data_IF_306747380263
#
_entry.id   IF_306747380263
#
_cell.length_a   1.000
_cell.length_b   1.000
_cell.length_c   1.000
_cell.angle_alpha   90.00
_cell.angle_beta   90.00
_cell.angle_gamma   90.00
#
_symmetry.space_group_name_H-M   'P 1'
#
loop_
_entity.id
_entity.type
_entity.pdbx_description
1 polymer ?
#
# COMPACT_ATOMS: atom_id res chain seq x y z
N UNK A 1 1.55 11.82 -70.99
CA UNK A 1 0.76 11.45 -70.04
C UNK A 1 1.16 10.98 -68.48
N UNK A 2 1.48 12.40 -68.11
CA UNK A 2 1.32 12.17 -66.79
C UNK A 2 0.55 11.70 -65.63
N UNK A 3 0.08 10.43 -65.62
CA UNK A 3 -0.54 10.35 -64.45
C UNK A 3 -0.11 9.65 -62.96
N UNK A 4 0.85 10.62 -61.98
CA UNK A 4 1.19 10.54 -60.82
C UNK A 4 -0.46 10.19 -59.81
N UNK A 5 -0.79 9.64 -59.02
CA UNK A 5 -1.84 8.95 -58.14
C UNK A 5 -0.64 8.16 -57.40
N UNK A 6 0.27 8.13 -56.17
CA UNK A 6 -0.64 9.34 -54.84
C UNK A 6 -1.81 8.13 -54.27
N UNK A 7 -1.35 7.68 -53.30
CA UNK A 7 -2.09 7.00 -52.28
C UNK A 7 -3.12 5.69 -52.22
N UNK A 8 -1.78 4.63 -52.27
CA UNK A 8 -2.29 3.85 -51.54
C UNK A 8 -1.18 3.72 -50.12
N UNK A 9 -0.74 4.44 -49.43
CA UNK A 9 0.06 4.11 -48.60
C UNK A 9 -0.76 3.92 -47.08
N UNK A 10 -2.02 3.48 -46.91
CA UNK A 10 -2.95 2.73 -46.59
C UNK A 10 -2.14 1.52 -45.94
N UNK A 11 -1.29 0.83 -45.54
CA UNK A 11 -0.98 -0.08 -45.15
C UNK A 11 -0.04 0.15 -44.08
N UNK A 12 0.48 1.20 -43.60
CA UNK A 12 1.78 1.28 -42.61
C UNK A 12 1.50 2.08 -41.69
N UNK A 13 0.31 2.27 -41.00
CA UNK A 13 0.28 3.44 -40.36
C UNK A 13 -0.98 3.62 -39.15
N UNK A 14 -1.57 1.95 -39.14
CA UNK A 14 -2.48 1.59 -38.23
C UNK A 14 -2.17 0.41 -37.55
N UNK A 15 -1.32 -0.20 -37.19
CA UNK A 15 -0.65 -1.65 -36.84
C UNK A 15 0.54 -1.64 -35.85
N UNK A 16 0.80 -0.05 -35.85
CA UNK A 16 1.94 0.35 -35.00
C UNK A 16 1.07 1.13 -33.81
N UNK A 17 -0.31 1.18 -32.72
CA UNK A 17 -0.84 0.93 -32.02
C UNK A 17 0.06 0.06 -31.23
N UNK A 18 1.09 -0.33 -30.52
CA UNK A 18 1.90 -0.68 -29.44
C UNK A 18 0.84 -0.46 -28.53
N UNK A 19 -0.23 -0.90 -27.97
CA UNK A 19 -0.77 -1.31 -26.85
C UNK A 19 0.40 -1.34 -26.30
N UNK A 20 0.75 -0.30 -25.36
CA UNK A 20 1.38 -0.63 -24.44
C UNK A 20 0.35 -1.11 -23.57
N UNK A 21 0.28 -2.13 -23.12
CA UNK A 21 -0.73 -2.83 -22.53
C UNK A 21 -0.10 -2.90 -20.91
N UNK A 22 -0.47 -1.79 -20.51
CA UNK A 22 -0.22 -0.92 -19.17
C UNK A 22 -0.83 -1.75 -18.24
N UNK A 23 0.29 -2.67 -17.36
CA UNK A 23 -0.69 -3.41 -15.88
C UNK A 23 -0.21 -2.64 -15.12
N UNK A 24 -1.69 -2.59 -13.96
CA UNK A 24 -1.30 -1.87 -13.00
C UNK A 24 -0.38 -2.08 -12.20
N UNK A 25 0.58 -1.75 -10.56
CA UNK A 25 1.44 -2.50 -10.24
C UNK A 25 1.02 -2.06 -8.72
N UNK A 26 0.50 -2.91 -7.82
CA UNK A 26 -0.15 -2.81 -6.32
C UNK A 26 0.73 -2.21 -5.62
N UNK A 27 2.27 -2.82 -6.11
CA UNK A 27 3.61 -2.50 -4.66
C UNK A 27 4.41 -3.64 -4.86
N UNK A 28 5.46 -3.21 -4.22
CA UNK A 28 5.64 -4.39 -2.97
C UNK A 28 4.89 -5.00 -1.76
N UNK A 29 5.05 -6.06 -1.38
CA UNK A 29 5.06 -6.87 -0.38
C UNK A 29 5.79 -6.26 1.11
N UNK A 30 5.12 -5.64 1.91
CA UNK A 30 5.61 -5.04 3.38
C UNK A 30 4.61 -5.49 4.45
N UNK A 31 5.54 -4.55 5.31
CA UNK A 31 4.73 -5.13 6.70
C UNK A 31 4.32 -3.86 7.09
N UNK A 32 3.74 -3.59 8.69
CA UNK A 32 3.57 -2.48 9.52
C UNK A 32 3.68 -3.25 11.14
N UNK A 33 3.56 -2.27 12.08
CA UNK A 33 2.90 -2.33 13.31
C UNK A 33 2.37 -1.57 13.11
N UNK A 34 1.19 -2.73 13.99
CA UNK A 34 0.01 -2.26 14.36
C UNK A 34 -0.84 -2.26 13.62
N UNK A 35 -1.78 -1.65 13.17
CA UNK A 35 -3.55 -1.81 12.11
C UNK A 35 -3.67 -1.41 11.31
N UNK A 36 -2.61 -0.04 10.70
CA UNK A 36 -2.99 0.84 9.46
C UNK A 36 -2.13 0.59 8.86
N UNK A 37 -2.11 0.56 7.81
CA UNK A 37 -1.56 0.65 6.13
C UNK A 37 -1.59 1.32 5.09
N UNK A 38 -0.52 2.02 4.54
CA UNK A 38 -1.16 2.92 3.26
C UNK A 38 -0.44 2.16 2.38
N UNK A 39 -1.34 2.04 1.25
CA UNK A 39 -1.10 1.15 -0.06
C UNK A 39 -1.58 1.42 -1.17
N UNK A 40 -0.87 2.39 -2.42
CA UNK A 40 -1.50 2.55 -2.97
C UNK A 40 -0.12 1.70 -4.58
N UNK A 41 -1.09 2.01 -5.86
CA UNK A 41 -1.08 1.03 -7.09
C UNK A 41 -0.33 2.13 -8.26
N UNK A 42 0.32 1.61 -8.71
CA UNK A 42 0.62 2.78 -10.32
C UNK A 42 -0.32 2.00 -11.05
N UNK A 43 -1.34 2.89 -11.22
CA UNK A 43 -2.73 3.02 -11.67
C UNK A 43 -2.31 2.86 -13.15
N UNK A 44 -2.70 2.45 -14.30
CA UNK A 44 -2.98 2.30 -16.18
C UNK A 44 -3.84 3.88 -16.30
N UNK A 45 -4.03 4.34 -15.69
CA UNK A 45 -4.81 6.03 -15.71
C UNK A 45 -6.61 5.09 -15.73
N UNK A 46 -6.97 3.96 -15.44
CA UNK A 46 -8.14 3.52 -15.73
C UNK A 46 -8.96 3.58 -14.68
N UNK A 47 -10.18 3.54 -14.22
CA UNK A 47 -10.84 3.90 -13.24
C UNK A 47 -10.77 2.18 -12.66
N UNK A 48 -10.35 1.83 -11.17
CA UNK A 48 -10.09 0.95 -10.66
C UNK A 48 -10.96 1.03 -9.40
N UNK A 49 -10.67 -0.25 -8.16
CA UNK A 49 -10.73 -0.22 -6.77
C UNK A 49 -10.10 -1.32 -6.36
N UNK A 50 -9.49 -1.13 -4.92
CA UNK A 50 -8.90 -2.28 -4.02
C UNK A 50 -10.61 -3.49 -4.11
N UNK A 51 -9.73 -4.19 -4.04
CA UNK A 51 -10.56 -5.74 -3.44
C UNK A 51 -9.95 -6.60 -2.33
N UNK A 52 -10.85 -6.81 -1.40
CA UNK A 52 -9.85 -7.11 -0.26
C UNK A 52 -10.55 -8.52 0.39
N UNK A 53 -10.13 -9.23 0.84
CA UNK A 53 -10.66 -11.08 1.85
C UNK A 53 -11.81 -10.41 2.56
N UNK A 54 -12.17 -9.44 3.08
CA UNK A 54 -13.51 -8.68 3.83
C UNK A 54 -12.32 -8.12 5.41
N UNK A 55 -13.17 -7.53 6.31
CA UNK A 55 -13.11 -7.48 7.65
C UNK A 55 -11.87 -5.87 7.38
N UNK A 56 -11.83 -5.24 6.35
CA UNK A 56 -11.02 -3.91 6.04
C UNK A 56 -11.55 -3.14 5.58
N UNK A 57 -11.12 -2.02 6.35
CA UNK A 57 -11.68 -0.77 6.35
C UNK A 57 -10.96 0.16 5.74
N UNK A 58 -11.49 1.63 4.81
CA UNK A 58 -10.43 2.39 3.91
C UNK A 58 -10.61 3.54 4.42
N UNK A 59 -9.52 4.72 4.66
CA UNK A 59 -9.62 5.64 5.11
C UNK A 59 -8.74 6.33 3.98
N UNK A 60 -9.49 7.90 4.10
CA UNK A 60 -8.86 9.39 2.69
C UNK A 60 -7.31 9.26 3.39
N UNK A 61 -7.06 9.53 5.04
CA UNK A 61 -5.42 10.03 5.73
C UNK A 61 -5.10 8.91 6.30
N UNK A 62 -3.67 9.72 6.61
CA UNK A 62 -3.01 8.56 7.71
C UNK A 62 -3.91 8.95 9.39
N UNK A 63 -3.50 8.03 10.46
CA UNK A 63 -4.13 7.75 11.52
C UNK A 63 -4.06 9.64 11.95
N UNK A 64 -3.13 10.17 12.43
CA UNK A 64 -2.93 11.26 12.90
C UNK A 64 -3.64 12.30 12.21
N UNK A 65 -3.97 11.87 11.46
CA UNK A 65 -5.22 13.29 10.51
C UNK A 65 -6.55 13.50 10.75
N UNK A 66 -6.84 14.75 11.37
CA UNK A 66 -8.17 15.30 11.43
C UNK A 66 -9.44 14.46 10.34
N UNK A 67 -8.95 14.30 9.42
CA UNK A 67 -10.10 13.83 8.56
C UNK A 67 -10.37 12.26 8.71
N UNK A 68 -9.57 11.95 9.50
CA UNK A 68 -9.41 10.14 9.49
C UNK A 68 -10.34 8.98 9.11
N UNK A 69 -11.57 9.63 8.93
CA UNK A 69 -13.03 8.88 9.63
C UNK A 69 -13.90 8.80 8.16
N UNK A 70 -13.20 9.06 7.08
CA UNK A 70 -14.25 8.50 5.81
C UNK A 70 -14.42 7.22 5.55
N UNK A 71 -15.39 6.43 5.76
CA UNK A 71 -14.89 4.59 5.62
C UNK A 71 -15.55 4.96 3.93
N UNK A 72 -14.67 5.05 2.58
CA UNK A 72 -15.28 4.72 1.39
C UNK A 72 -14.20 5.39 0.15
N UNK A 73 -12.83 5.16 0.85
CA UNK A 73 -12.08 5.20 -0.36
C UNK A 73 -11.21 3.93 -0.99
N UNK A 74 -12.40 3.48 -1.13
CA UNK A 74 -11.68 1.94 -1.93
C UNK A 74 -11.17 2.23 -3.36
N UNK A 75 -12.12 3.11 -3.68
CA UNK A 75 -11.63 3.42 -5.30
C UNK A 75 -10.43 4.43 -5.76
N UNK A 76 -9.85 4.91 -4.67
CA UNK A 76 -8.29 5.77 -4.71
C UNK A 76 -7.19 4.97 -4.94
N UNK A 77 -6.76 5.60 -5.69
CA UNK A 77 -5.17 4.78 -6.55
C UNK A 77 -4.07 4.54 -5.16
N UNK A 78 -4.12 5.65 -3.99
CA UNK A 78 -3.29 6.01 -2.54
C UNK A 78 -4.44 5.81 -1.69
N UNK A 79 -4.48 4.63 -0.88
CA UNK A 79 -5.64 4.93 -0.07
C UNK A 79 -4.82 4.38 1.61
N UNK A 80 -5.37 4.79 2.80
CA UNK A 80 -5.11 4.02 4.13
C UNK A 80 -6.34 3.08 4.78
N UNK A 81 -5.42 2.06 5.07
CA UNK A 81 -6.27 0.72 5.22
C UNK A 81 -6.22 0.14 6.20
N UNK A 82 -7.30 0.09 7.54
CA UNK A 82 -7.36 -0.63 8.97
C UNK A 82 -7.84 -1.95 8.72
N UNK A 83 -6.81 -3.13 9.62
CA UNK A 83 -6.79 -4.32 9.85
C UNK A 83 -6.86 -4.15 11.04
N UNK A 84 -7.97 -5.29 11.55
CA UNK A 84 -8.34 -5.84 13.16
C UNK A 84 -7.00 -6.53 13.83
N UNK A 85 -6.80 -7.83 13.13
CA UNK A 85 -5.76 -8.51 13.34
C UNK A 85 -4.61 -7.90 12.98
N UNK A 86 -4.08 -8.57 14.23
CA UNK A 86 -2.38 -8.79 14.54
C UNK A 86 -1.78 -10.21 13.77
N UNK A 87 -0.40 -10.20 14.19
CA UNK A 87 0.45 -11.17 13.12
C UNK A 87 -0.40 -11.91 12.13
N UNK A 88 -1.31 -10.85 11.17
CA UNK A 88 -1.90 -11.90 9.88
C UNK A 88 -0.91 -11.02 8.75
N UNK A 89 -1.12 -11.75 7.91
CA UNK A 89 -1.24 -11.39 6.95
C UNK A 89 -2.44 -11.10 5.88
N UNK A 90 -2.80 -9.85 5.04
CA UNK A 90 -3.66 -9.82 4.10
C UNK A 90 -3.27 -9.71 2.22
N UNK A 91 -3.77 -10.64 1.83
CA UNK A 91 -4.02 -9.88 0.12
C UNK A 91 -5.02 -8.84 -0.21
N UNK A 92 -4.07 -7.48 -0.90
CA UNK A 92 -4.65 -6.64 -1.32
C UNK A 92 -4.47 -6.61 -2.63
N UNK A 93 -5.92 -6.07 -3.57
CA UNK A 93 -6.04 -6.87 -4.85
C UNK A 93 -6.20 -5.32 -5.40
N UNK A 94 -5.73 -4.93 -6.30
CA UNK A 94 -6.34 -3.54 -7.23
C UNK A 94 -6.72 -4.17 -8.53
N UNK A 95 -8.02 -3.56 -9.35
CA UNK A 95 -8.60 -4.28 -10.41
C UNK A 95 -9.03 -3.05 -10.73
N UNK A 96 -8.59 -3.21 -12.34
CA UNK A 96 -8.68 -1.52 -13.39
C UNK A 96 -9.50 -2.26 -14.30
N UNK A 97 -10.22 -1.32 -15.00
CA UNK A 97 -11.28 -2.00 -16.16
C UNK A 97 -10.91 -0.69 -17.27
N UNK A 98 -10.72 -0.66 -18.42
CA UNK A 98 -10.22 -0.40 -19.56
C UNK A 98 -11.64 0.22 -20.70
N UNK A 99 -12.88 -0.35 -20.20
CA UNK A 99 -13.76 -0.80 -21.22
C UNK A 99 -13.75 -1.94 -22.32
N UNK A 100 -12.98 -2.65 -22.00
CA UNK A 100 -12.87 -4.62 -22.55
C UNK A 100 -12.31 -5.19 -21.85
N UNK A 101 -11.33 -5.05 -21.16
CA UNK A 101 -10.30 -5.97 -20.03
C UNK A 101 -10.10 -5.28 -18.92
N UNK A 102 -10.12 -6.28 -17.99
CA UNK A 102 -9.91 -6.46 -16.42
C UNK A 102 -8.21 -6.21 -16.23
N UNK A 103 -7.69 -5.84 -15.65
CA UNK A 103 -6.16 -5.66 -14.79
C UNK A 103 -6.17 -5.69 -13.66
N UNK A 104 -5.31 -6.32 -13.11
CA UNK A 104 -5.11 -6.76 -11.57
C UNK A 104 -3.68 -6.71 -11.32
N UNK A 105 -3.17 -6.33 -9.64
CA UNK A 105 -2.15 -7.01 -9.45
C UNK A 105 -2.13 -6.40 -7.89
N UNK A 106 -1.53 -7.20 -6.55
CA UNK A 106 -1.69 -7.40 -5.61
C UNK A 106 -0.52 -7.02 -4.53
N UNK A 107 -0.49 -6.82 -3.45
CA UNK A 107 0.19 -6.89 -2.20
C UNK A 107 0.07 -7.14 -1.30
N UNK A 108 0.57 -8.02 -0.85
CA UNK A 108 0.10 -8.58 0.38
C UNK A 108 0.68 -7.30 1.67
N UNK A 109 0.19 -7.47 2.66
CA UNK A 109 0.64 -6.42 4.01
C UNK A 109 0.67 -7.53 4.86
N UNK A 110 1.57 -7.55 5.80
CA UNK A 110 1.77 -8.54 7.52
C UNK A 110 1.63 -7.13 7.81
N UNK A 111 0.36 -7.56 8.78
CA UNK A 111 0.24 -6.27 10.48
C UNK A 111 0.58 -7.38 11.63
N UNK A 112 2.20 -6.85 12.12
CA UNK A 112 2.69 -7.17 13.24
C UNK A 112 2.05 -6.36 14.40
N UNK A 113 2.01 -8.07 15.57
CA UNK A 113 1.36 -7.06 16.49
C UNK A 113 2.08 -6.21 17.46
N UNK A 114 1.56 -5.54 18.11
CA UNK A 114 2.14 -4.12 18.83
C UNK A 114 2.80 -4.37 19.96
N UNK A 115 3.72 -5.32 20.01
CA UNK A 115 4.46 -5.54 21.66
C UNK A 115 5.03 -4.24 22.76
N UNK A 116 4.39 -4.21 23.55
CA UNK A 116 4.58 -3.18 24.73
C UNK A 116 6.03 -3.47 25.00
N UNK A 117 6.69 -2.27 25.13
CA UNK A 117 8.38 -1.92 25.24
C UNK A 117 8.51 -2.21 26.16
N UNK A 118 8.77 -3.26 26.66
CA UNK A 118 10.06 -3.82 28.05
C UNK A 118 11.25 -2.98 28.45
N UNK A 119 11.13 -2.11 29.42
CA UNK A 119 12.39 -1.20 29.94
C UNK A 119 13.20 -2.41 30.42
N UNK A 120 14.38 -2.33 29.70
CA UNK A 120 15.61 -2.59 30.88
C UNK A 120 16.00 -1.74 31.36
N UNK A 121 16.19 -1.29 32.79
CA UNK A 121 16.81 -0.68 33.65
C UNK A 121 17.68 -1.59 35.00
N UNK A 122 19.07 -1.20 34.84
CA UNK A 122 19.80 -1.42 35.98
C UNK A 122 18.72 -1.68 37.40
N UNK A 123 19.12 -3.30 38.11
CA UNK A 123 18.38 -3.07 39.28
C UNK A 123 19.43 -1.86 40.49
N UNK A 124 20.66 -1.66 39.99
CA UNK A 124 20.88 -0.36 40.92
C UNK A 124 20.50 0.82 40.50
N UNK A 125 20.24 1.26 39.79
CA UNK A 125 19.33 2.41 39.60
C UNK A 125 18.38 3.14 39.94
N UNK A 126 18.82 4.16 40.74
CA UNK A 126 18.01 4.52 41.85
C UNK A 126 16.73 6.01 41.87
N UNK A 127 15.65 5.97 42.62
CA UNK A 127 14.70 7.25 42.78
C UNK A 127 15.49 8.02 43.61
N UNK A 128 15.88 8.41 44.63
CA UNK A 128 16.71 9.27 45.28
C UNK A 128 17.11 10.76 44.59
N UNK A 129 16.20 11.76 44.00
CA UNK A 129 16.22 12.67 43.08
C UNK A 129 16.28 12.91 42.42
N UNK A 130 15.23 12.05 41.74
CA UNK A 130 14.40 11.69 40.45
C UNK A 130 15.22 10.48 39.68
N UNK A 131 14.62 9.88 38.62
CA UNK A 131 14.89 8.83 38.00
C UNK A 131 16.60 9.26 37.24
N UNK A 132 17.43 8.27 37.63
CA UNK A 132 18.77 8.51 37.07
C UNK A 132 19.27 6.86 36.85
N UNK A 133 19.25 6.73 35.31
CA UNK A 133 19.03 5.65 34.42
C UNK A 133 20.82 5.38 33.90
N UNK A 134 21.56 4.47 34.82
CA UNK A 134 23.18 4.41 34.19
C UNK A 134 22.93 3.31 32.50
N UNK A 135 21.93 2.92 32.61
CA UNK A 135 21.79 2.20 31.01
C UNK A 135 20.19 2.33 31.02
N UNK A 136 19.52 2.69 29.65
CA UNK A 136 18.53 2.63 29.17
C UNK A 136 18.41 1.91 28.20
N UNK A 137 17.89 0.58 28.30
CA UNK A 137 17.83 0.54 26.92
C UNK A 137 16.32 -0.63 26.72
N UNK A 138 15.90 -1.13 25.80
CA UNK A 138 14.33 -1.17 25.04
C UNK A 138 14.50 -2.83 24.51
N UNK A 139 13.99 -3.72 24.72
CA UNK A 139 13.96 -5.01 23.88
C UNK A 139 13.59 -4.80 22.60
N UNK A 140 14.24 -5.44 21.76
CA UNK A 140 13.74 -5.66 20.22
C UNK A 140 12.41 -6.15 20.08
N UNK A 141 11.31 -5.58 19.40
CA UNK A 141 10.30 -6.25 19.02
C UNK A 141 10.74 -7.74 18.41
N UNK A 142 9.84 -8.82 18.68
CA UNK A 142 9.92 -9.82 18.29
C UNK A 142 9.62 -9.92 16.41
N UNK A 143 8.39 -8.97 16.17
CA UNK A 143 8.56 -8.80 14.89
C UNK A 143 7.98 -6.98 14.50
N UNK A 144 8.41 -7.18 13.02
CA UNK A 144 8.22 -5.47 12.79
C UNK A 144 9.62 -4.68 12.83
N UNK A 145 9.73 -3.98 12.10
CA UNK A 145 10.84 -2.79 12.20
C UNK A 145 10.23 -1.62 12.78
N UNK A 146 10.82 -0.64 13.72
CA UNK A 146 10.96 0.50 14.08
C UNK A 146 11.83 0.87 13.05
N UNK A 147 11.36 2.44 12.51
CA UNK A 147 12.19 3.15 12.47
C UNK A 147 12.38 4.04 13.42
#
# INVERSE_FOLDING_TARGET
>A
MKTKLLFITIFVLMLNQGFSQCSPDAGLDFSVCGKFAHICVASCGNPGQWINPGGIAYFDAPIDSIIHNIPSYKDSICTWIRYSSENDTIKMIWKEFDGINYYSDSVNVYFASIQTALQIVNPTDTFVCGPTFFNLSAQQPQYGGGY
#
